data_IF_315714424944
#
_entry.id   IF_315714424944
#
_cell.length_a   1.000
_cell.length_b   1.000
_cell.length_c   1.000
_cell.angle_alpha   90.00
_cell.angle_beta   90.00
_cell.angle_gamma   90.00
#
_symmetry.space_group_name_H-M   'P 1'
#
loop_
_entity.id
_entity.type
_entity.pdbx_description
1 polymer ?
#
# COMPACT_ATOMS: atom_id res chain seq x y z
N UNK A 1 -34.49 -8.69 33.20
CA UNK A 1 -33.46 -7.52 33.43
C UNK A 1 -32.77 -7.78 32.39
N UNK A 2 -32.27 -7.40 31.42
CA UNK A 2 -30.97 -7.13 30.61
C UNK A 2 -29.89 -7.04 31.11
N UNK A 3 -28.07 -7.79 30.97
CA UNK A 3 -27.65 -7.21 31.81
C UNK A 3 -26.77 -7.10 30.34
N UNK A 4 -26.58 -5.14 30.06
CA UNK A 4 -26.07 -4.83 29.64
C UNK A 4 -24.09 -5.09 29.39
N UNK A 5 -24.57 -5.45 28.37
CA UNK A 5 -22.96 -6.07 27.78
C UNK A 5 -21.79 -4.44 27.58
N UNK A 6 -21.17 -4.61 28.12
CA UNK A 6 -20.14 -3.23 28.67
C UNK A 6 -19.69 -3.35 26.83
N UNK A 7 -19.48 -1.81 26.30
CA UNK A 7 -19.68 -1.76 25.23
C UNK A 7 -18.00 -1.71 24.91
N UNK A 8 -18.00 -2.59 24.03
CA UNK A 8 -16.50 -2.70 23.36
C UNK A 8 -15.65 -1.75 22.82
N UNK A 9 -16.00 -0.69 23.64
CA UNK A 9 -14.59 0.30 22.88
C UNK A 9 -13.07 -0.24 23.97
N UNK A 10 -12.74 -1.39 23.38
CA UNK A 10 -11.14 -1.60 23.48
C UNK A 10 -10.64 -1.43 21.72
N UNK A 11 -9.72 -0.76 22.14
CA UNK A 11 -8.79 -0.65 21.53
C UNK A 11 -8.04 -2.77 21.39
N UNK A 12 -8.34 -2.63 19.78
CA UNK A 12 -7.57 -3.79 19.75
C UNK A 12 -5.79 -3.66 20.02
N UNK A 13 -5.80 -4.60 20.58
CA UNK A 13 -4.39 -4.09 20.68
C UNK A 13 -3.63 -5.08 19.73
N UNK A 14 -3.23 -4.11 18.77
CA UNK A 14 -2.93 -4.19 17.19
C UNK A 14 -1.15 -5.23 17.33
N UNK A 15 -1.48 -6.27 17.24
CA UNK A 15 -0.88 -7.44 17.47
C UNK A 15 1.15 -7.09 16.20
N UNK A 16 2.04 -6.51 16.92
CA UNK A 16 3.03 -6.07 16.59
C UNK A 16 3.63 -6.71 15.24
N UNK A 17 3.37 -7.80 15.03
CA UNK A 17 3.95 -8.48 13.84
C UNK A 17 3.33 -7.48 12.28
N UNK A 18 2.33 -7.15 12.59
CA UNK A 18 1.81 -6.16 10.96
C UNK A 18 2.03 -4.27 11.21
N UNK A 19 2.78 -4.57 12.17
CA UNK A 19 3.24 -2.51 12.17
C UNK A 19 4.93 -2.35 12.60
N UNK A 20 5.23 -3.86 13.03
CA UNK A 20 6.79 -3.93 13.07
C UNK A 20 7.58 -4.06 11.89
N UNK A 21 8.70 -3.07 12.05
CA UNK A 21 9.87 -2.72 11.31
C UNK A 21 11.18 -2.73 12.12
N UNK A 22 12.08 -2.94 11.40
CA UNK A 22 13.13 -3.45 11.85
C UNK A 22 14.11 -1.77 12.21
N UNK A 23 14.46 -1.85 13.29
CA UNK A 23 15.08 -0.34 13.58
C UNK A 23 15.91 0.48 12.29
N UNK A 24 17.22 -0.42 12.06
CA UNK A 24 17.80 -0.41 10.73
C UNK A 24 16.95 0.28 9.28
N UNK A 25 15.72 -0.27 9.11
CA UNK A 25 14.97 -0.21 8.02
C UNK A 25 13.91 1.28 8.02
N UNK A 26 13.74 1.81 9.23
CA UNK A 26 12.87 2.96 9.47
C UNK A 26 13.45 4.24 8.63
N UNK A 27 14.65 4.25 7.94
CA UNK A 27 14.69 5.64 7.34
C UNK A 27 14.03 5.21 5.99
N UNK A 28 14.33 3.70 5.30
CA UNK A 28 13.62 3.09 3.86
C UNK A 28 12.10 3.35 4.00
N UNK A 29 11.83 2.58 5.09
CA UNK A 29 10.21 2.54 5.64
C UNK A 29 9.79 4.60 4.96
N UNK A 30 10.42 5.54 5.72
CA UNK A 30 9.88 6.65 5.43
C UNK A 30 10.10 7.75 3.86
N UNK A 31 10.74 6.59 3.58
CA UNK A 31 11.19 6.90 1.98
C UNK A 31 10.04 6.67 0.88
N UNK A 32 10.09 4.87 1.14
CA UNK A 32 8.69 4.64 0.73
C UNK A 32 7.73 4.89 1.26
N UNK A 33 7.00 5.28 2.35
CA UNK A 33 6.05 5.34 3.15
C UNK A 33 5.46 7.04 1.72
N UNK A 34 6.38 7.89 1.50
CA UNK A 34 6.29 9.20 0.85
C UNK A 34 6.14 8.44 -0.74
N UNK A 35 6.08 7.29 -1.03
CA UNK A 35 6.03 6.78 -2.41
C UNK A 35 4.55 6.44 -2.93
N UNK A 36 4.23 6.22 -1.42
CA UNK A 36 2.64 5.19 -1.44
C UNK A 36 1.10 6.40 -1.18
N UNK A 37 -0.02 6.15 -1.54
CA UNK A 37 -0.08 5.04 -2.41
C UNK A 37 0.54 5.57 -3.72
N UNK A 38 1.34 4.44 -4.46
CA UNK A 38 1.80 4.26 -5.55
C UNK A 38 0.69 5.39 -6.77
N UNK A 39 1.41 5.55 -7.72
CA UNK A 39 0.76 6.58 -8.92
C UNK A 39 0.19 7.56 -7.98
N UNK A 40 -0.15 7.75 -7.14
CA UNK A 40 -1.20 9.28 -6.52
C UNK A 40 -0.51 10.09 -5.90
N UNK A 41 0.85 10.18 -5.65
CA UNK A 41 1.89 11.15 -5.29
C UNK A 41 2.94 11.94 -6.31
N UNK A 42 2.15 13.38 -6.76
CA UNK A 42 3.11 13.78 -8.16
C UNK A 42 4.44 14.23 -7.58
N UNK A 43 4.81 14.06 -6.71
CA UNK A 43 6.25 14.29 -6.20
C UNK A 43 7.00 13.17 -6.65
N UNK A 44 6.22 11.64 -6.86
CA UNK A 44 7.20 10.37 -7.43
C UNK A 44 6.67 10.43 -9.19
N UNK A 45 5.95 10.78 -10.02
CA UNK A 45 5.45 10.92 -10.83
C UNK A 45 4.45 11.73 -11.49
N UNK A 46 4.60 12.21 -12.83
CA UNK A 46 3.11 12.73 -13.21
C UNK A 46 2.93 12.51 -14.41
N UNK A 47 3.84 12.24 -15.22
CA UNK A 47 3.95 11.46 -16.75
C UNK A 47 3.89 9.94 -16.39
N UNK A 48 3.94 9.45 -17.81
CA UNK A 48 4.22 7.95 -18.54
C UNK A 48 5.13 7.67 -18.25
N UNK A 49 6.38 8.56 -18.47
CA UNK A 49 7.91 8.05 -18.35
C UNK A 49 7.95 8.06 -17.25
N UNK A 50 7.51 8.61 -16.20
CA UNK A 50 7.73 8.45 -14.84
C UNK A 50 7.37 6.60 -14.06
N UNK A 51 6.37 7.10 -14.55
CA UNK A 51 5.77 5.79 -14.29
C UNK A 51 6.82 4.36 -14.50
N UNK A 52 7.04 5.01 -16.24
CA UNK A 52 7.45 3.94 -16.82
C UNK A 52 9.31 3.14 -16.09
N UNK A 53 9.53 4.72 -15.53
CA UNK A 53 11.27 4.60 -14.85
C UNK A 53 10.91 3.71 -13.25
N UNK A 54 9.61 3.91 -12.94
CA UNK A 54 9.10 3.40 -11.46
C UNK A 54 8.78 2.30 -11.26
N UNK A 55 8.37 1.01 -12.37
CA UNK A 55 7.87 -0.11 -12.37
C UNK A 55 9.03 -0.81 -13.52
N UNK A 56 9.42 -2.07 -12.19
CA UNK A 56 9.78 -3.07 -13.15
C UNK A 56 9.37 -3.38 -14.52
N UNK A 57 10.00 -3.96 -15.37
CA UNK A 57 9.28 -4.48 -16.82
C UNK A 57 8.82 -5.40 -16.73
N UNK A 58 8.49 -6.37 -15.74
CA UNK A 58 7.54 -7.56 -15.21
C UNK A 58 6.36 -7.20 -14.59
N UNK A 59 6.67 -5.68 -13.96
CA UNK A 59 5.54 -5.65 -13.00
C UNK A 59 4.04 -5.74 -13.25
N UNK A 60 3.20 -6.11 -12.10
CA UNK A 60 1.86 -6.49 -12.57
C UNK A 60 1.50 -6.07 -11.02
N UNK A 61 -0.06 -5.87 -10.92
CA UNK A 61 -0.79 -5.51 -10.01
C UNK A 61 -2.13 -6.36 -10.16
N UNK A 62 -2.90 -6.21 -8.31
CA UNK A 62 -4.23 -6.88 -8.21
C UNK A 62 -4.54 -5.92 -7.25
N UNK A 63 -5.62 -5.36 -8.00
CA UNK A 63 -6.45 -4.48 -7.65
C UNK A 63 -7.42 -4.62 -6.50
N UNK A 64 -7.75 -3.63 -5.77
CA UNK A 64 -8.74 -3.78 -4.54
C UNK A 64 -9.67 -4.59 -5.12
N UNK A 65 -10.24 -5.02 -6.34
CA UNK A 65 -10.98 -5.62 -6.73
C UNK A 65 -10.74 -7.51 -7.50
N UNK A 66 -9.53 -7.61 -6.93
CA UNK A 66 -9.32 -9.01 -7.89
C UNK A 66 -8.82 -8.91 -9.05
N UNK A 67 -9.19 -8.15 -9.64
CA UNK A 67 -8.53 -8.36 -10.74
C UNK A 67 -7.02 -8.17 -11.55
N UNK A 68 -6.17 -8.44 -12.13
CA UNK A 68 -5.39 -8.47 -12.37
C UNK A 68 -4.68 -7.57 -13.64
N UNK A 69 -3.74 -6.72 -13.14
CA UNK A 69 -3.58 -5.78 -14.17
C UNK A 69 -1.97 -5.48 -14.66
N UNK A 70 -1.68 -6.41 -15.87
CA UNK A 70 -0.32 -6.03 -16.11
C UNK A 70 0.05 -4.37 -16.48
N UNK A 71 1.32 -4.19 -16.01
CA UNK A 71 2.49 -2.58 -16.56
C UNK A 71 1.47 -2.06 -17.96
N UNK A 72 1.64 -2.90 -18.95
CA UNK A 72 1.70 -2.13 -19.72
C UNK A 72 0.11 -1.46 -19.98
N UNK A 73 -0.78 -2.17 -19.94
CA UNK A 73 -2.47 -2.08 -19.30
C UNK A 73 -2.21 -0.58 -18.73
N UNK A 74 -1.70 -0.63 -17.19
CA UNK A 74 -1.79 0.44 -15.95
C UNK A 74 -0.78 1.79 -16.56
N UNK A 75 0.02 1.44 -17.77
CA UNK A 75 0.63 2.84 -18.22
C UNK A 75 0.29 3.54 -19.19
N UNK A 76 -0.92 2.63 -19.56
CA UNK A 76 -1.98 3.00 -20.99
C UNK A 76 -3.31 3.81 -20.19
N UNK A 77 -3.55 3.26 -18.95
CA UNK A 77 -4.73 3.60 -18.42
C UNK A 77 -4.43 4.58 -17.74
N UNK A 78 -3.06 5.10 -17.14
CA UNK A 78 -2.93 6.27 -16.88
C UNK A 78 -2.25 7.86 -17.50
N UNK A 79 -2.13 7.13 -18.93
CA UNK A 79 -1.80 8.34 -20.07
C UNK A 79 -3.20 8.49 -20.12
N UNK A 80 -4.60 7.78 -20.33
CA UNK A 80 -5.49 8.27 -20.84
C UNK A 80 -6.21 8.38 -19.64
N UNK A 81 -5.88 8.79 -18.37
CA UNK A 81 -7.14 8.89 -17.36
C UNK A 81 -5.87 9.12 -16.28
N UNK A 82 -4.81 10.46 -15.92
CA UNK A 82 -4.48 10.76 -15.22
C UNK A 82 -4.89 10.60 -13.85
N UNK A 83 -3.76 10.11 -12.92
CA UNK A 83 -4.26 9.43 -11.68
C UNK A 83 -4.63 11.38 -10.85
N UNK A 84 -5.19 11.08 -10.21
CA UNK A 84 -5.59 12.28 -9.17
C UNK A 84 -5.08 12.13 -8.05
N UNK A 85 -4.80 13.08 -7.05
CA UNK A 85 -3.76 12.92 -6.23
C UNK A 85 -4.51 12.43 -4.78
N UNK A 86 -4.09 11.73 -3.62
CA UNK A 86 -4.25 11.45 -2.90
C UNK A 86 -4.33 12.27 -1.95
N UNK A 87 -3.12 13.00 -1.72
CA UNK A 87 -3.71 14.38 -0.65
C UNK A 87 -4.83 15.21 -1.26
N UNK A 88 -5.28 15.65 -2.51
CA UNK A 88 -6.07 16.28 -2.99
C UNK A 88 -7.21 15.84 -2.41
N UNK A 89 -7.70 14.61 -2.28
CA UNK A 89 -8.40 14.09 -2.09
C UNK A 89 -9.25 13.51 -0.51
N UNK A 90 -7.96 13.97 0.12
CA UNK A 90 -8.09 13.41 1.76
C UNK A 90 -7.84 12.30 1.89
N UNK A 91 -6.83 11.37 1.35
CA UNK A 91 -7.14 9.79 1.61
C UNK A 91 -5.99 10.07 3.06
N UNK A 92 -6.53 8.96 3.66
CA UNK A 92 -5.67 8.43 4.95
C UNK A 92 -4.84 7.40 4.75
N UNK A 93 -3.80 7.13 5.05
CA UNK A 93 -3.02 5.71 5.65
C UNK A 93 -2.12 5.83 6.69
N UNK A 94 -2.10 4.63 6.78
CA UNK A 94 -1.45 3.96 8.27
C UNK A 94 -1.18 2.88 9.05
N UNK A 95 -0.53 2.29 10.01
CA UNK A 95 -0.09 0.87 10.11
C UNK A 95 1.03 0.71 8.99
N UNK A 96 1.90 1.36 8.62
CA UNK A 96 3.01 0.97 8.05
C UNK A 96 3.88 0.14 8.68
N UNK A 97 3.99 -1.00 7.79
CA UNK A 97 5.23 -1.93 8.37
C UNK A 97 6.20 -1.55 6.95
N UNK A 98 7.94 -2.25 7.51
CA UNK A 98 8.71 -2.50 6.14
C UNK A 98 9.56 -3.99 6.17
N UNK A 99 9.14 -4.65 5.69
CA UNK A 99 10.13 -6.09 5.59
C UNK A 99 11.46 -6.57 4.63
N UNK A 100 12.32 -6.56 4.65
CA UNK A 100 13.51 -6.74 3.53
C UNK A 100 13.31 -8.51 3.24
N UNK A 101 13.15 -8.64 1.89
CA UNK A 101 12.90 -9.60 1.23
C UNK A 101 14.27 -10.32 0.58
N UNK A 102 15.59 -9.11 0.31
CA UNK A 102 16.66 -9.80 0.03
C UNK A 102 17.53 -8.04 0.02
N UNK A 103 19.02 -8.20 -0.63
CA UNK A 103 19.76 -7.17 -0.07
C UNK A 103 18.99 -5.77 -0.58
N UNK A 104 18.51 -5.73 -1.92
CA UNK A 104 18.15 -4.26 -2.16
C UNK A 104 16.28 -4.93 -2.52
N UNK A 105 15.73 -5.37 -1.63
CA UNK A 105 14.13 -5.76 -1.94
C UNK A 105 13.40 -5.97 -0.82
N UNK A 106 12.57 -4.89 -0.71
CA UNK A 106 11.64 -4.80 0.46
C UNK A 106 9.92 -4.76 0.13
N UNK A 107 9.14 -4.95 0.99
CA UNK A 107 7.87 -5.12 0.82
C UNK A 107 7.25 -4.26 2.20
N UNK A 108 6.52 -3.12 1.72
CA UNK A 108 5.86 -2.48 2.52
C UNK A 108 4.36 -2.43 2.45
N UNK A 109 3.98 -2.47 4.15
CA UNK A 109 2.67 -3.06 4.08
C UNK A 109 2.04 -1.71 4.55
N UNK A 110 0.45 -1.70 4.43
CA UNK A 110 0.15 -0.59 5.18
C UNK A 110 -1.51 -0.78 4.73
N UNK A 111 -2.32 0.15 5.62
CA UNK A 111 -3.65 0.54 5.19
C UNK A 111 -4.14 1.65 4.76
N UNK A 112 -4.92 1.57 4.06
CA UNK A 112 -5.78 2.91 3.25
C UNK A 112 -6.99 3.10 3.13
N UNK A 113 -7.00 4.32 3.16
CA UNK A 113 -9.00 4.96 3.14
C UNK A 113 -9.03 5.78 2.13
N UNK A 114 -9.56 5.45 1.49
CA UNK A 114 -9.98 6.23 -0.03
C UNK A 114 -11.19 6.25 0.22
N UNK A 115 -11.94 7.37 0.52
CA UNK A 115 -13.38 7.95 1.02
C UNK A 115 -14.27 7.09 2.19
N UNK A 116 -15.06 6.11 1.66
CA UNK A 116 -15.35 5.07 2.39
C UNK A 116 -14.76 3.42 2.68
N UNK A 117 -13.89 3.37 1.03
CA UNK A 117 -13.17 2.15 0.76
C UNK A 117 -11.88 2.29 2.09
N UNK A 118 -12.01 1.16 2.33
CA UNK A 118 -10.81 0.55 3.04
C UNK A 118 -9.96 -0.14 2.46
N UNK A 119 -8.32 -0.31 2.60
CA UNK A 119 -7.73 -1.42 2.00
C UNK A 119 -6.74 -1.85 2.62
N UNK A 120 -6.11 -3.11 2.74
CA UNK A 120 -4.72 -3.36 2.97
C UNK A 120 -4.15 -3.25 1.94
N UNK A 121 -3.06 -2.67 1.60
CA UNK A 121 -1.90 -2.29 0.71
C UNK A 121 -0.96 -3.17 0.86
N UNK A 122 0.08 -4.05 0.08
CA UNK A 122 1.05 -4.43 0.03
C UNK A 122 1.71 -4.39 -1.08
N UNK A 123 3.07 -3.48 -1.35
CA UNK A 123 3.79 -2.83 -2.29
C UNK A 123 5.23 -3.47 -2.28
N UNK A 124 6.08 -4.33 -3.51
CA UNK A 124 7.17 -4.60 -2.76
C UNK A 124 7.82 -3.71 -4.22
N UNK A 125 9.07 -3.03 -3.14
CA UNK A 125 9.93 -2.06 -3.86
C UNK A 125 11.43 -2.60 -4.11
N UNK A 126 12.00 -1.74 -4.89
CA UNK A 126 13.30 -2.74 -5.55
C UNK A 126 14.20 -1.65 -5.32
N UNK A 127 15.19 -0.97 -4.23
CA UNK A 127 16.35 -0.13 -4.59
C UNK A 127 16.98 -0.67 -5.56
N UNK A 128 17.32 0.70 -6.67
CA UNK A 128 18.33 0.51 -8.27
C UNK A 128 19.20 1.89 -7.55
N UNK A 129 20.08 2.27 -8.63
CA UNK A 129 20.90 3.43 -8.70
C UNK A 129 20.31 4.22 -8.47
N UNK A 130 19.35 4.23 -9.39
CA UNK A 130 18.44 6.03 -9.14
C UNK A 130 17.04 5.94 -9.11
N UNK A 131 17.11 5.18 -7.99
CA UNK A 131 15.99 5.32 -7.00
C UNK A 131 15.47 4.07 -6.84
N UNK A 132 14.12 3.87 -6.95
CA UNK A 132 13.27 2.91 -6.36
C UNK A 132 12.30 2.63 -7.81
N UNK A 133 12.52 1.11 -8.09
CA UNK A 133 11.25 0.18 -8.48
C UNK A 133 10.29 -0.44 -8.13
N UNK A 134 8.82 -0.42 -8.48
CA UNK A 134 7.96 -1.51 -8.17
C UNK A 134 7.96 -2.67 -8.50
N UNK A 135 8.39 -3.65 -8.12
CA UNK A 135 8.23 -4.71 -8.71
C UNK A 135 6.42 -5.49 -8.67
N UNK A 136 5.61 -5.27 -7.26
CA UNK A 136 4.32 -5.99 -7.15
C UNK A 136 3.96 -4.91 -6.53
N UNK A 137 2.44 -4.64 -6.67
CA UNK A 137 0.95 -3.80 -6.08
C UNK A 137 0.49 -5.10 -5.62
N UNK A 138 -0.55 -5.06 -4.40
CA UNK A 138 -1.41 -5.77 -4.29
C UNK A 138 -2.40 -4.45 -3.48
N UNK A 139 -4.21 -4.46 -3.33
CA UNK A 139 -4.61 -3.90 -2.89
C UNK A 139 -5.65 -4.94 -2.20
N UNK A 140 -5.94 -5.11 -1.02
CA UNK A 140 -7.43 -5.98 -0.32
C UNK A 140 -8.39 -5.13 0.26
N UNK A 141 -9.42 -5.20 -0.46
CA UNK A 141 -10.62 -4.58 0.73
C UNK A 141 -10.79 -5.09 2.11
N UNK A 142 -11.03 -4.39 3.04
CA UNK A 142 -11.06 -4.69 4.71
C UNK A 142 -12.78 -4.71 4.45
N UNK A 143 -13.24 -6.24 4.52
CA UNK A 143 -14.40 -6.61 4.45
C UNK A 143 -14.86 -7.03 6.33
N UNK A 144 -13.34 -7.43 6.84
CA UNK A 144 -13.99 -8.11 7.70
C UNK A 144 -13.30 -6.78 9.08
N UNK A 145 -14.15 -6.87 10.19
CA UNK A 145 -13.95 -5.92 10.92
C UNK A 145 -12.32 -6.20 12.21
N UNK A 146 -12.68 -7.67 12.22
CA UNK A 146 -11.40 -8.35 13.59
C UNK A 146 -10.13 -8.47 12.83
N UNK A 147 -8.86 -8.54 13.48
CA UNK A 147 -7.70 -9.56 12.86
C UNK A 147 -7.43 -10.49 13.77
N UNK A 148 -6.86 -11.98 13.15
CA UNK A 148 -6.47 -13.05 14.17
C UNK A 148 -8.16 -13.44 14.86
N UNK A 149 -9.00 -13.40 13.92
CA UNK A 149 -9.93 -14.60 14.11
C UNK A 149 -10.17 -15.37 13.23
N UNK A 150 -10.92 -16.90 13.71
CA UNK A 150 -10.99 -17.82 12.75
C UNK A 150 -11.80 -17.44 11.76
N UNK A 151 -11.63 -17.55 10.31
CA UNK A 151 -13.03 -17.40 9.70
C UNK A 151 -14.00 -18.60 10.39
N UNK A 152 -15.45 -17.82 10.06
CA UNK A 152 -16.60 -18.27 10.42
C UNK A 152 -17.01 -19.38 9.74
#
# INVERSE_FOLDING_TARGET
MRTAQPAYNSVVEKNPVFTYTEPELLPILEELRRREPIFHSPEFGTSVADFERSTATDYWEVGASGRRYSRDFILQDLYGQPPVFADSLGWKSWDYALRRLGPDTYLITYVLLQGDRLTRRATIWQSVRDGWRILYHQGTVVLAEEDDVVPA
#
